data_IF_107854614625
#
_entry.id   IF_107854614625
#
_cell.length_a   1.000
_cell.length_b   1.000
_cell.length_c   1.000
_cell.angle_alpha   90.00
_cell.angle_beta   90.00
_cell.angle_gamma   90.00
#
_symmetry.space_group_name_H-M   'P 1'
#
loop_
_entity.id
_entity.type
_entity.pdbx_description
1 polymer ?
#
# COMPACT_ATOMS: atom_id res chain seq x y z
N UNK A 1 -3.25 2.07 -9.04
CA UNK A 1 -3.21 3.74 -8.54
C UNK A 1 -4.70 3.96 -8.03
N UNK A 2 -5.11 4.38 -6.64
CA UNK A 2 -6.18 4.90 -6.04
C UNK A 2 -6.51 6.24 -6.19
N UNK A 3 -7.57 6.71 -6.68
CA UNK A 3 -8.38 7.83 -6.82
C UNK A 3 -9.63 7.45 -6.03
N UNK A 4 -9.93 8.79 -4.84
CA UNK A 4 -11.15 8.08 -3.60
C UNK A 4 -11.72 9.44 -3.67
N UNK A 5 -12.95 9.30 -3.77
CA UNK A 5 -13.76 11.22 -4.07
C UNK A 5 -13.63 11.55 -2.55
N UNK A 6 -14.05 12.88 -2.77
CA UNK A 6 -13.76 13.96 -2.16
C UNK A 6 -14.63 13.50 -0.74
N UNK A 7 -15.80 13.36 -0.75
CA UNK A 7 -16.45 12.94 0.54
C UNK A 7 -16.39 11.45 1.06
N UNK A 8 -15.90 10.91 0.45
CA UNK A 8 -15.15 9.57 0.87
C UNK A 8 -13.90 10.07 1.93
N UNK A 9 -13.16 11.11 1.26
CA UNK A 9 -11.78 11.59 2.06
C UNK A 9 -12.39 12.02 3.49
N UNK A 10 -13.30 12.34 3.63
CA UNK A 10 -13.76 12.53 5.08
C UNK A 10 -13.51 12.20 6.01
N UNK A 11 -14.08 10.86 5.68
CA UNK A 11 -13.49 9.68 6.62
C UNK A 11 -12.29 9.17 6.80
N UNK A 12 -10.95 9.65 6.03
CA UNK A 12 -9.88 9.77 6.34
C UNK A 12 -9.05 10.64 6.86
N UNK A 13 -8.91 12.10 6.34
CA UNK A 13 -8.48 12.94 6.35
C UNK A 13 -9.52 14.24 7.54
N UNK A 14 -10.72 13.34 7.72
CA UNK A 14 -11.62 14.30 9.46
C UNK A 14 -12.47 15.15 8.37
N UNK A 15 -13.66 15.39 8.63
CA UNK A 15 -14.54 16.04 8.45
C UNK A 15 -14.38 16.87 7.90
N UNK A 16 -13.59 18.42 8.64
CA UNK A 16 -12.95 19.73 8.23
C UNK A 16 -12.01 19.49 7.32
N UNK A 17 -11.42 18.53 6.37
CA UNK A 17 -10.20 18.25 5.76
C UNK A 17 -10.47 19.60 4.65
N UNK A 18 -11.38 19.59 3.72
CA UNK A 18 -11.62 20.66 3.07
C UNK A 18 -11.54 22.35 3.18
N UNK A 19 -11.40 22.13 4.67
CA UNK A 19 -11.26 23.99 5.15
C UNK A 19 -9.96 24.56 4.84
N UNK A 20 -9.41 25.67 3.67
CA UNK A 20 -8.32 26.50 3.41
C UNK A 20 -6.87 25.78 4.54
N UNK A 21 -7.37 26.04 5.72
CA UNK A 21 -6.23 25.94 6.50
C UNK A 21 -5.78 24.45 6.58
N UNK A 22 -6.98 23.60 6.02
CA UNK A 22 -6.49 22.14 6.39
C UNK A 22 -6.18 21.58 5.07
N UNK A 23 -7.00 21.88 4.13
CA UNK A 23 -6.26 21.37 2.24
C UNK A 23 -5.08 21.75 2.35
N UNK A 24 -4.34 23.16 2.49
CA UNK A 24 -3.33 23.60 1.99
C UNK A 24 -1.98 22.67 2.49
N UNK A 25 -2.03 22.47 4.16
CA UNK A 25 -1.01 21.22 4.67
C UNK A 25 -1.43 19.80 4.57
N UNK A 26 -2.00 19.67 3.69
CA UNK A 26 -2.52 18.21 3.49
C UNK A 26 -2.08 17.83 1.39
N UNK A 27 -1.91 18.85 1.26
CA UNK A 27 -1.64 18.80 -0.42
C UNK A 27 -0.20 18.34 -0.90
N UNK A 28 0.89 18.92 -0.02
CA UNK A 28 2.24 18.09 -0.19
C UNK A 28 2.46 16.81 1.17
N UNK A 29 2.01 15.47 0.05
CA UNK A 29 2.42 14.15 0.51
C UNK A 29 3.44 12.96 0.04
N UNK A 30 3.96 12.15 0.77
CA UNK A 30 5.07 11.65 0.45
C UNK A 30 4.34 10.18 -0.32
N UNK A 31 4.52 10.13 -1.74
CA UNK A 31 3.77 9.18 -2.61
C UNK A 31 4.83 8.24 -2.46
N UNK A 32 6.30 8.18 -2.42
CA UNK A 32 7.64 7.62 -3.23
C UNK A 32 7.32 6.42 -2.50
N UNK A 33 7.42 6.15 -1.24
CA UNK A 33 7.53 5.13 -0.18
C UNK A 33 6.45 3.73 -0.23
N UNK A 34 5.26 4.30 -0.27
CA UNK A 34 4.00 4.10 -0.31
C UNK A 34 4.10 3.31 -2.05
N UNK A 35 4.52 4.02 -3.15
CA UNK A 35 4.68 3.46 -4.39
C UNK A 35 5.71 2.25 -4.47
N UNK A 36 6.70 2.47 -3.79
CA UNK A 36 8.20 1.42 -4.06
C UNK A 36 7.65 -0.08 -3.26
N UNK A 37 6.86 -0.17 -2.12
CA UNK A 37 6.30 -0.80 -1.15
C UNK A 37 5.34 -1.40 -1.96
N UNK A 38 4.48 -1.11 -2.19
CA UNK A 38 3.38 -1.37 -3.39
C UNK A 38 4.24 -2.12 -4.84
N UNK A 39 5.32 -1.83 -5.13
CA UNK A 39 5.73 -2.38 -6.43
C UNK A 39 6.25 -3.72 -5.75
N UNK A 40 6.81 -3.96 -4.54
CA UNK A 40 7.70 -5.43 -4.01
C UNK A 40 6.94 -5.74 -3.94
N UNK A 41 5.80 -5.32 -2.78
CA UNK A 41 4.83 -6.52 -2.61
C UNK A 41 3.99 -7.45 -3.58
N UNK A 42 3.81 -6.44 -4.65
CA UNK A 42 3.46 -6.96 -5.88
C UNK A 42 3.87 -7.99 -6.48
N UNK A 43 5.30 -7.56 -7.02
CA UNK A 43 6.47 -8.39 -7.16
C UNK A 43 6.49 -10.01 -6.39
N UNK A 44 6.93 -9.91 -5.22
CA UNK A 44 6.31 -10.73 -4.67
C UNK A 44 5.28 -11.57 -4.72
N UNK A 45 3.80 -11.20 -4.79
CA UNK A 45 2.78 -11.69 -4.63
C UNK A 45 2.52 -12.66 -6.21
N UNK A 46 3.21 -11.57 -7.18
CA UNK A 46 3.08 -13.11 -8.74
C UNK A 46 4.27 -13.91 -7.84
N UNK A 47 5.05 -13.94 -7.90
CA UNK A 47 6.49 -15.13 -7.45
C UNK A 47 5.78 -16.18 -6.97
N UNK A 48 4.93 -15.30 -5.59
CA UNK A 48 4.53 -16.93 -4.99
C UNK A 48 3.19 -17.21 -5.73
N UNK A 49 2.48 -16.64 -6.85
CA UNK A 49 1.10 -17.22 -7.55
C UNK A 49 1.88 -18.39 -8.25
N UNK A 50 3.22 -17.97 -9.06
CA UNK A 50 4.03 -18.63 -10.58
C UNK A 50 4.69 -19.96 -9.71
N UNK A 51 5.59 -20.13 -8.68
CA UNK A 51 5.52 -20.77 -7.73
C UNK A 51 4.58 -21.61 -7.32
N UNK A 52 3.75 -21.39 -6.99
CA UNK A 52 2.58 -22.18 -6.81
C UNK A 52 1.83 -23.30 -7.66
N UNK A 53 1.51 -22.58 -8.77
CA UNK A 53 1.10 -23.16 -9.63
C UNK A 53 2.13 -23.72 -10.62
N UNK A 54 3.17 -23.73 -10.61
CA UNK A 54 4.49 -24.57 -10.87
C UNK A 54 4.41 -25.95 -10.15
N UNK A 55 3.78 -25.95 -8.99
CA UNK A 55 3.99 -27.04 -8.11
C UNK A 55 5.32 -26.90 -7.47
N UNK A 56 5.78 -25.75 -6.68
CA UNK A 56 6.98 -25.70 -6.36
C UNK A 56 6.85 -26.05 -5.30
N UNK A 57 7.75 -26.53 -4.21
CA UNK A 57 7.74 -26.80 -2.54
C UNK A 57 6.83 -25.80 -2.12
N UNK A 58 6.20 -26.16 -0.73
CA UNK A 58 5.37 -25.19 -0.02
C UNK A 58 6.22 -23.72 0.44
N UNK A 59 7.40 -24.17 1.03
CA UNK A 59 8.39 -23.12 1.48
C UNK A 59 8.72 -22.45 0.63
N UNK A 60 8.82 -22.47 -1.01
CA UNK A 60 9.58 -21.72 -1.93
C UNK A 60 8.22 -20.70 -2.13
N UNK A 61 7.07 -20.90 -2.32
CA UNK A 61 5.53 -20.19 -2.14
C UNK A 61 5.67 -19.14 -1.33
N UNK A 62 6.08 -20.00 0.41
CA UNK A 62 5.71 -18.99 1.48
C UNK A 62 6.79 -17.95 1.85
N UNK A 63 8.16 -18.51 1.32
CA UNK A 63 9.34 -17.32 1.45
C UNK A 63 8.98 -16.07 0.81
N UNK A 64 8.10 -16.20 -0.41
CA UNK A 64 7.69 -14.78 -1.08
C UNK A 64 6.01 -14.35 -0.26
N UNK A 65 5.31 -14.90 -0.07
CA UNK A 65 3.91 -14.50 1.01
C UNK A 65 4.53 -14.06 2.16
N UNK A 66 5.66 -14.50 3.30
CA UNK A 66 5.88 -13.82 4.02
C UNK A 66 7.03 -12.81 3.82
N UNK A 67 7.35 -12.82 2.86
CA UNK A 67 8.32 -11.55 1.92
C UNK A 67 6.92 -10.25 2.11
N UNK A 68 5.95 -10.03 1.72
CA UNK A 68 4.71 -9.36 1.78
C UNK A 68 4.39 -9.14 3.19
N UNK A 69 4.19 -9.95 3.57
CA UNK A 69 3.89 -9.15 5.26
C UNK A 69 4.91 -9.08 6.14
N UNK A 70 6.72 -9.40 5.66
CA UNK A 70 7.50 -8.49 6.50
C UNK A 70 7.35 -6.78 5.70
N UNK A 71 7.31 -6.77 4.39
CA UNK A 71 7.01 -5.34 3.90
C UNK A 71 5.86 -4.42 4.58
N UNK A 72 4.29 -5.18 4.71
CA UNK A 72 3.67 -4.56 5.49
C UNK A 72 3.89 -3.79 7.17
N UNK A 73 5.21 -4.06 7.74
CA UNK A 73 5.34 -3.82 8.76
C UNK A 73 6.15 -2.39 8.56
N UNK A 74 6.53 -1.99 7.68
CA UNK A 74 7.30 -0.76 7.00
C UNK A 74 6.26 0.63 7.48
N UNK A 75 6.57 1.33 8.53
CA UNK A 75 5.81 2.43 8.79
C UNK A 75 5.48 3.77 7.49
N UNK A 76 4.59 3.32 7.03
CA UNK A 76 3.72 4.77 6.24
C UNK A 76 2.58 5.41 6.49
N UNK A 77 2.27 6.67 6.03
CA UNK A 77 1.45 7.24 6.47
C UNK A 77 0.38 6.57 6.25
N UNK A 78 -0.57 5.99 7.13
CA UNK A 78 -1.79 5.49 6.98
C UNK A 78 -3.10 6.27 6.42
N UNK A 79 -3.04 7.42 5.61
CA UNK A 79 -4.23 7.94 4.86
C UNK A 79 -3.62 7.64 3.69
N UNK A 80 -2.32 6.94 3.14
CA UNK A 80 -2.12 6.69 1.94
C UNK A 80 -2.29 5.58 1.22
#
# INVERSE_FOLDING_TARGET
MKCRGREYLRIIYGPEYTAPEHIERLRPRGLGTKRTLALREFALGLEALYRFVEREPLYRVHECVFGVLALETEPVDPRL
#
